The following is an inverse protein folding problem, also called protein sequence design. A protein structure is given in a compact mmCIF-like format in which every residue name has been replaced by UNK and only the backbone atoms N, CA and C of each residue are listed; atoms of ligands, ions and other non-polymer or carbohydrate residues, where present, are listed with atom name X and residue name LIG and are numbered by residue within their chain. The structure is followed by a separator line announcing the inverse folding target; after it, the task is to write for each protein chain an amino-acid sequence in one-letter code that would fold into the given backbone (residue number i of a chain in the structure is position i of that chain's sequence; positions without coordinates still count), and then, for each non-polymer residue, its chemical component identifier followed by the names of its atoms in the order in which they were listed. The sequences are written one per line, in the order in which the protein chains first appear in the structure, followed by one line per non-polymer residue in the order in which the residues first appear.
data_IF_290204701502
#
_entry.id   IF_290204701502
#
_cell.length_a   1.000
_cell.length_b   1.000
_cell.length_c   1.000
_cell.angle_alpha   90.00
_cell.angle_beta   90.00
_cell.angle_gamma   90.00
#
_symmetry.space_group_name_H-M   'P 1'
#
loop_
_entity.id
_entity.type
_entity.pdbx_description
1 polymer ?
#
# COMPACT_ATOMS: atom_id res chain seq x y z
N UNK A 1 8.51 0.82 2.23
CA UNK A 1 8.95 1.39 1.01
C UNK A 1 8.80 2.97 1.42
N UNK A 2 9.51 3.76 0.65
CA UNK A 2 9.19 5.31 0.96
C UNK A 2 8.38 6.13 0.40
N UNK A 3 7.73 6.81 0.67
CA UNK A 3 6.98 7.80 -0.88
C UNK A 3 7.71 9.35 -0.93
N UNK A 4 7.66 9.20 -2.18
CA UNK A 4 8.02 10.55 -2.74
C UNK A 4 7.42 11.28 -3.97
N UNK A 5 7.53 12.75 -4.09
CA UNK A 5 6.44 12.79 -5.48
C UNK A 5 7.73 13.49 -6.19
N UNK A 6 7.55 13.91 -7.90
CA UNK A 6 8.55 14.82 -8.61
C UNK A 6 7.91 15.95 -8.59
N UNK A 7 8.64 16.85 -8.77
CA UNK A 7 8.76 18.13 -9.12
C UNK A 7 8.09 18.41 -10.48
N UNK A 8 8.00 17.26 -11.36
CA UNK A 8 7.96 17.53 -12.62
C UNK A 8 6.40 18.63 -13.02
N UNK A 9 6.02 19.81 -14.66
CA UNK A 9 5.13 20.35 -14.63
C UNK A 9 5.10 21.63 -13.43
N UNK A 10 5.44 21.55 -12.14
CA UNK A 10 5.13 22.51 -11.30
C UNK A 10 6.36 23.72 -10.92
N UNK A 11 5.66 24.42 -12.24
CA UNK A 11 6.69 25.75 -12.33
C UNK A 11 6.45 26.35 -11.58
N UNK A 12 5.15 26.79 -10.83
CA UNK A 12 4.88 27.92 -9.74
C UNK A 12 4.75 27.73 -8.59
N UNK A 13 5.69 26.63 -8.04
CA UNK A 13 6.37 26.35 -7.16
C UNK A 13 7.48 26.49 -6.47
N UNK A 14 8.11 27.16 -5.09
CA UNK A 14 9.61 27.07 -5.30
C UNK A 14 10.40 25.78 -4.66
N UNK A 15 11.37 25.58 -4.38
CA UNK A 15 11.64 24.31 -3.66
C UNK A 15 11.62 24.31 -2.05
N UNK A 16 11.16 25.42 -1.39
CA UNK A 16 10.84 25.72 -0.05
C UNK A 16 9.13 25.50 -0.12
N UNK A 17 8.30 25.35 -0.95
CA UNK A 17 7.20 24.72 -1.00
C UNK A 17 7.13 23.39 -0.85
N UNK A 18 7.39 22.93 -1.77
CA UNK A 18 7.78 21.70 -2.47
C UNK A 18 8.36 20.75 -0.70
N UNK A 19 9.30 21.47 0.20
CA UNK A 19 9.95 20.79 0.87
C UNK A 19 8.83 21.15 2.19
N UNK A 20 7.69 22.00 2.48
CA UNK A 20 6.82 22.30 3.27
C UNK A 20 5.83 21.14 2.98
N UNK A 21 5.03 20.88 1.50
CA UNK A 21 4.13 20.03 1.29
C UNK A 21 4.53 18.41 2.02
N UNK A 22 5.76 18.37 1.15
CA UNK A 22 6.34 16.73 1.97
C UNK A 22 6.26 17.14 3.44
N UNK A 23 6.67 17.85 3.42
CA UNK A 23 6.68 17.18 5.37
C UNK A 23 5.27 17.74 5.94
N UNK A 24 4.44 17.98 5.12
CA UNK A 24 2.68 17.92 6.06
C UNK A 24 1.87 17.15 5.52
N UNK A 25 2.60 16.78 4.50
CA UNK A 25 1.93 15.24 3.70
C UNK A 25 2.63 14.02 4.20
N UNK A 26 3.74 13.71 4.74
CA UNK A 26 4.65 13.28 5.51
C UNK A 26 5.57 12.06 4.82
N UNK A 27 5.40 13.03 3.25
CA UNK A 27 6.63 12.16 2.56
C UNK A 27 8.03 12.11 2.97
N UNK A 28 8.47 11.19 2.27
CA UNK A 28 10.06 10.99 2.66
C UNK A 28 11.34 11.38 1.72
N UNK A 29 10.45 11.88 0.94
CA UNK A 29 11.28 12.81 -0.88
C UNK A 29 11.13 13.31 -1.31
N UNK A 30 11.61 13.90 -2.00
CA UNK A 30 11.10 14.82 -3.29
C UNK A 30 12.37 14.70 -4.58
N UNK A 31 11.84 14.15 -5.49
CA UNK A 31 12.03 13.92 -6.94
C UNK A 31 12.48 15.51 -7.49
N UNK A 32 13.81 15.47 -8.02
CA UNK A 32 14.03 17.05 -8.81
C UNK A 32 13.91 16.94 -10.20
N UNK A 33 12.79 17.27 -11.09
CA UNK A 33 12.67 17.47 -12.28
C UNK A 33 13.48 18.37 -12.99
N UNK A 34 14.52 18.31 -13.84
CA UNK A 34 15.28 19.44 -14.88
C UNK A 34 15.90 20.24 -13.55
N UNK A 35 16.61 19.39 -12.92
CA UNK A 35 17.62 20.32 -11.92
C UNK A 35 18.15 21.38 -12.80
N UNK A 36 18.77 21.53 -14.04
CA UNK A 36 19.60 22.28 -14.75
C UNK A 36 18.52 23.69 -15.32
N UNK A 37 17.04 23.50 -14.61
CA UNK A 37 15.88 24.34 -15.11
C UNK A 37 16.08 25.57 -14.25
N UNK A 38 15.01 26.57 -14.90
CA UNK A 38 15.04 28.12 -13.95
C UNK A 38 14.55 27.71 -12.33
N UNK A 39 13.38 26.83 -12.10
CA UNK A 39 13.56 27.01 -10.53
C UNK A 39 14.36 26.57 -9.93
N UNK A 40 15.60 25.78 -10.16
CA UNK A 40 16.85 25.57 -9.50
C UNK A 40 18.34 26.59 -10.08
N UNK A 41 18.47 27.26 -11.18
CA UNK A 41 19.48 27.71 -11.60
C UNK A 41 19.52 29.38 -10.92
N UNK A 42 18.56 29.68 -9.91
CA UNK A 42 18.78 30.99 -9.35
C UNK A 42 20.01 30.82 -8.68
N UNK A 43 21.05 31.80 -8.68
CA UNK A 43 22.17 32.33 -8.10
C UNK A 43 21.90 32.26 -6.20
N UNK A 44 20.85 32.45 -5.46
CA UNK A 44 21.18 32.15 -4.77
C UNK A 44 20.02 31.07 -4.44
N UNK A 45 19.68 30.31 -5.36
CA UNK A 45 19.04 28.69 -5.25
C UNK A 45 19.35 27.48 -4.31
N UNK A 46 18.49 27.02 -3.61
CA UNK A 46 18.98 26.06 -2.65
C UNK A 46 20.23 24.86 -2.90
N UNK A 47 20.53 24.69 -4.21
CA UNK A 47 21.20 23.89 -5.06
C UNK A 47 22.77 24.73 -5.78
N UNK A 48 22.56 25.81 -5.64
CA UNK A 48 24.50 26.62 -6.31
C UNK A 48 24.79 26.46 -5.32
N UNK A 49 26.41 26.00 -5.14
CA UNK A 49 27.59 26.38 -4.56
C UNK A 49 27.80 26.26 -3.04
N UNK A 50 27.76 27.28 -2.32
CA UNK A 50 27.90 27.22 -0.81
C UNK A 50 26.30 27.02 -0.15
N UNK A 51 25.77 27.30 -0.90
CA UNK A 51 24.39 26.94 -0.82
C UNK A 51 24.08 25.47 -0.43
N UNK A 52 24.06 24.50 -1.31
CA UNK A 52 23.77 23.09 -1.59
C UNK A 52 24.38 22.45 0.40
N UNK A 53 25.26 22.65 0.88
CA UNK A 53 25.82 22.15 1.72
C UNK A 53 24.38 22.48 3.03
N UNK A 54 23.80 23.63 3.00
CA UNK A 54 23.00 24.12 3.49
C UNK A 54 21.63 23.66 3.52
N UNK A 55 21.23 23.39 2.19
CA UNK A 55 20.24 22.40 2.09
C UNK A 55 20.31 21.35 2.33
N UNK A 56 21.29 20.28 1.86
CA UNK A 56 21.35 19.00 2.56
C UNK A 56 21.09 18.96 3.87
N UNK A 57 21.64 19.78 5.21
CA UNK A 57 21.33 19.78 6.09
C UNK A 57 20.05 20.22 6.61
N UNK A 58 19.33 21.00 5.85
CA UNK A 58 18.29 21.62 5.78
C UNK A 58 17.41 19.98 5.93
N UNK A 59 17.41 19.19 4.80
CA UNK A 59 16.81 18.34 4.82
C UNK A 59 16.88 17.49 5.44
N UNK A 60 17.90 16.70 5.86
CA UNK A 60 18.04 16.38 6.62
C UNK A 60 17.07 16.55 8.68
N UNK A 61 17.46 18.00 8.38
CA UNK A 61 16.73 18.71 10.10
C UNK A 61 15.04 18.33 9.70
N UNK A 62 14.44 17.92 8.60
CA UNK A 62 13.50 17.82 8.18
C UNK A 62 12.63 16.36 7.59
N UNK A 63 14.01 15.98 7.68
CA UNK A 63 14.08 14.44 7.63
C UNK A 63 13.61 14.36 5.97
N UNK A 64 13.63 14.59 5.12
CA UNK A 64 13.56 14.52 3.42
C UNK A 64 14.79 14.19 2.87
N UNK A 65 14.52 13.24 2.33
CA UNK A 65 15.60 12.70 1.13
C UNK A 65 15.38 13.03 -0.28
N UNK A 66 16.48 13.56 -1.36
CA UNK A 66 15.91 14.04 -2.79
C UNK A 66 16.66 12.46 -3.14
N UNK A 67 16.01 11.64 -3.87
CA UNK A 67 16.13 10.48 -3.79
C UNK A 67 16.49 10.12 -4.99
N UNK A 68 16.25 10.85 -5.87
CA UNK A 68 16.59 11.11 -7.83
C UNK A 68 16.33 11.90 -8.34
N UNK A 69 17.01 12.34 -9.17
CA UNK A 69 17.26 13.47 -10.54
C UNK A 69 17.11 13.26 -11.58
N UNK A 70 16.60 13.88 -12.70
CA UNK A 70 16.75 13.10 -14.13
C UNK A 70 17.80 14.12 -14.66
N UNK A 71 18.20 12.99 -16.17
CA UNK A 71 18.52 13.73 -17.26
C UNK A 71 17.60 14.29 -18.38
N UNK A 72 17.35 15.39 -18.64
CA UNK A 72 15.69 15.89 -19.55
C UNK A 72 16.33 14.97 -21.11
N UNK A 73 17.33 14.92 -21.71
CA UNK A 73 17.46 14.55 -22.84
C UNK A 73 17.48 12.81 -22.59
N UNK A 74 17.24 12.45 -23.35
CA UNK A 74 17.12 10.91 -23.97
C UNK A 74 18.34 10.11 -24.56
N UNK A 75 19.04 8.99 -24.13
CA UNK A 75 20.49 8.25 -24.08
C UNK A 75 20.88 8.53 -25.96
N UNK A 76 19.72 8.76 -26.78
CA UNK A 76 20.17 9.04 -27.90
C UNK A 76 20.36 10.41 -28.30
N UNK A 77 20.18 10.99 -27.52
CA UNK A 77 20.55 12.38 -28.19
C UNK A 77 22.25 13.10 -27.65
N UNK A 78 22.76 13.88 -28.42
CA UNK A 78 24.17 14.31 -28.01
C UNK A 78 24.22 14.94 -27.01
N UNK A 79 23.70 15.05 -26.44
CA UNK A 79 23.44 16.68 -25.62
C UNK A 79 23.28 15.52 -24.38
N UNK A 80 22.82 14.48 -23.71
CA UNK A 80 22.35 13.55 -22.86
C UNK A 80 23.87 12.78 -21.92
N UNK A 81 25.13 13.08 -22.86
CA UNK A 81 26.68 12.79 -21.80
C UNK A 81 26.75 14.20 -21.54
N UNK A 82 26.61 14.85 -21.94
CA UNK A 82 27.80 16.39 -21.30
C UNK A 82 26.36 16.63 -19.95
N UNK A 83 25.07 16.78 -20.54
CA UNK A 83 24.24 16.73 -19.58
C UNK A 83 23.62 15.72 -18.20
N UNK A 84 24.48 14.89 -18.10
CA UNK A 84 24.29 13.60 -17.13
C UNK A 84 25.87 13.58 -16.48
N UNK A 85 26.63 14.20 -16.77
CA UNK A 85 27.91 14.37 -16.44
C UNK A 85 28.03 15.60 -15.25
N UNK A 86 27.17 16.26 -15.53
CA UNK A 86 26.66 17.52 -14.94
C UNK A 86 25.29 17.34 -13.80
N UNK A 87 24.89 16.17 -14.17
CA UNK A 87 23.83 15.95 -13.14
C UNK A 87 24.85 14.75 -11.93
N UNK A 88 25.55 14.50 -12.73
CA UNK A 88 26.65 13.68 -11.63
C UNK A 88 27.34 14.62 -10.80
N UNK A 89 27.73 15.35 -11.16
CA UNK A 89 28.14 16.17 -10.06
C UNK A 89 27.72 17.06 -8.96
N UNK A 90 26.21 17.30 -9.48
CA UNK A 90 25.25 17.82 -8.60
C UNK A 90 24.57 16.81 -7.35
N UNK A 91 24.33 15.32 -7.96
CA UNK A 91 23.84 14.77 -7.05
C UNK A 91 25.15 14.13 -6.24
N UNK A 92 26.45 14.11 -6.50
CA UNK A 92 27.23 13.84 -5.71
C UNK A 92 27.16 15.37 -4.49
N UNK A 93 27.36 16.26 -5.05
CA UNK A 93 27.02 17.75 -4.37
C UNK A 93 25.86 17.64 -3.12
N UNK A 94 24.64 17.06 -3.59
CA UNK A 94 23.43 16.92 -2.68
C UNK A 94 23.50 15.54 -2.40
N UNK A 95 23.96 14.59 -1.92
CA UNK A 95 24.01 13.40 -2.00
C UNK A 95 22.80 12.64 -2.16
N UNK A 96 22.72 12.82 -3.38
CA UNK A 96 21.67 12.24 -4.52
C UNK A 96 21.78 10.95 -4.78
N UNK A 97 21.25 9.67 -4.61
CA UNK A 97 22.00 8.62 -5.07
C UNK A 97 21.63 7.99 -6.15
N UNK A 98 20.39 7.98 -6.74
CA UNK A 98 20.03 7.96 -7.87
C UNK A 98 20.03 9.21 -9.22
N UNK A 99 20.63 8.51 -10.52
CA UNK A 99 19.92 10.22 -11.64
C UNK A 99 18.82 8.87 -12.79
N UNK A 100 18.07 9.56 -13.06
CA UNK A 100 16.90 9.17 -14.23
C UNK A 100 17.78 9.62 -15.69
N UNK A 101 18.02 8.24 -16.14
CA UNK A 101 18.28 8.47 -17.79
C UNK A 101 17.36 7.91 -18.34
N UNK A 102 16.65 8.64 -19.32
CA UNK A 102 15.44 8.23 -20.28
C UNK A 102 16.19 7.39 -21.72
N UNK A 103 14.92 6.60 -22.03
CA UNK A 103 15.33 6.05 -22.87
C UNK A 103 14.47 5.33 -23.77
N UNK A 104 13.64 6.31 -24.13
CA UNK A 104 12.99 6.19 -24.80
C UNK A 104 12.81 5.81 -26.65
N UNK A 105 13.71 6.61 -27.46
CA UNK A 105 13.93 6.97 -28.33
C UNK A 105 15.43 5.56 -28.68
N UNK A 106 15.57 4.92 -27.98
CA UNK A 106 16.82 4.17 -27.69
C UNK A 106 17.07 2.17 -27.88
N UNK A 107 18.09 2.20 -29.14
CA UNK A 107 18.05 0.76 -28.79
C UNK A 107 19.59 0.32 -28.45
N UNK A 108 19.58 -1.12 -27.87
CA UNK A 108 20.90 -1.77 -26.65
C UNK A 108 22.44 -1.09 -27.14
N UNK A 109 22.53 -1.28 -28.68
CA UNK A 109 24.04 -0.15 -28.83
C UNK A 109 24.12 0.75 -28.24
N UNK A 110 23.05 2.16 -28.46
CA UNK A 110 23.29 3.17 -28.21
C UNK A 110 23.07 3.22 -26.95
N UNK A 111 22.23 2.63 -25.87
CA UNK A 111 22.79 2.51 -24.62
C UNK A 111 23.92 1.85 -24.16
N UNK A 112 24.26 1.35 -24.56
CA UNK A 112 25.75 0.56 -24.35
C UNK A 112 26.63 1.68 -24.97
N UNK A 113 26.52 2.01 -25.30
CA UNK A 113 27.84 3.35 -25.98
C UNK A 113 27.61 4.51 -24.87
N UNK A 114 26.43 4.51 -24.84
CA UNK A 114 25.76 5.96 -23.54
C UNK A 114 26.71 5.38 -22.13
N UNK A 115 26.44 4.40 -21.69
CA UNK A 115 26.61 3.98 -20.30
C UNK A 115 28.15 3.85 -19.87
N UNK A 116 28.99 3.06 -21.30
CA UNK A 116 30.48 2.87 -21.56
C UNK A 116 31.07 4.64 -20.92
N UNK A 117 30.43 5.64 -21.73
CA UNK A 117 30.72 6.95 -21.25
C UNK A 117 30.55 7.37 -20.13
N UNK A 118 29.74 6.92 -19.48
CA UNK A 118 29.28 7.88 -18.27
C UNK A 118 29.60 7.31 -17.02
N UNK A 119 29.14 5.72 -16.77
CA UNK A 119 29.45 4.87 -15.45
C UNK A 119 30.27 4.79 -14.84
N UNK A 120 31.66 5.00 -15.43
CA UNK A 120 32.98 5.38 -14.82
C UNK A 120 33.18 6.67 -13.88
N UNK A 121 32.29 7.59 -14.30
CA UNK A 121 31.63 8.84 -13.93
C UNK A 121 30.99 8.62 -12.50
N UNK A 122 30.12 8.31 -13.00
CA UNK A 122 28.84 7.61 -11.99
C UNK A 122 29.64 6.61 -11.02
N UNK A 123 30.45 5.83 -11.11
CA UNK A 123 30.98 5.01 -10.21
C UNK A 123 32.00 5.75 -9.15
N UNK A 124 33.07 6.61 -9.27
CA UNK A 124 33.99 7.70 -8.78
C UNK A 124 32.81 8.84 -8.18
N UNK A 125 31.88 8.96 -8.70
CA UNK A 125 30.84 9.96 -8.01
C UNK A 125 30.65 9.25 -6.76
N UNK A 126 30.12 7.89 -6.44
CA UNK A 126 28.89 7.32 -5.77
C UNK A 126 27.85 7.36 -6.09
N UNK A 127 27.45 7.30 -7.54
CA UNK A 127 25.72 7.53 -8.00
C UNK A 127 25.87 6.64 -8.78
N UNK A 128 24.59 6.41 -8.40
CA UNK A 128 23.94 5.02 -9.77
C UNK A 128 23.03 5.55 -10.86
N UNK A 129 23.41 5.96 -11.87
CA UNK A 129 22.14 5.69 -13.33
C UNK A 129 21.62 4.73 -13.10
N UNK A 130 20.26 5.05 -12.97
CA UNK A 130 18.89 4.60 -13.26
C UNK A 130 18.38 4.67 -14.49
N UNK A 131 18.13 3.38 -15.45
CA UNK A 131 17.76 3.39 -16.52
C UNK A 131 16.01 3.16 -16.83
N UNK A 132 15.44 4.18 -17.00
CA UNK A 132 13.78 4.05 -17.11
C UNK A 132 13.66 3.00 -17.72
N UNK A 133 12.79 2.23 -17.43
CA UNK A 133 11.86 1.25 -18.07
C UNK A 133 10.57 1.88 -19.24
N UNK A 134 11.39 2.57 -20.23
CA UNK A 134 10.62 3.28 -21.05
C UNK A 134 11.34 2.84 -22.48
N UNK A 135 10.47 3.08 -23.66
CA UNK A 135 11.38 2.56 -25.08
C UNK A 135 11.10 1.37 -25.33
N UNK A 136 12.14 0.52 -25.99
CA UNK A 136 12.80 -0.80 -26.38
C UNK A 136 12.57 -1.33 -24.81
N UNK A 137 13.17 -0.36 -23.50
CA UNK A 137 13.46 -1.25 -22.08
C UNK A 137 11.79 -1.19 -21.41
N UNK A 138 10.62 -1.12 -22.23
CA UNK A 138 9.69 -1.77 -21.62
C UNK A 138 9.37 -3.37 -21.66
N UNK A 139 10.00 -3.77 -22.63
CA UNK A 139 10.78 -4.65 -22.05
C UNK A 139 11.68 -5.70 -21.67
N UNK A 140 11.50 -6.02 -20.21
CA UNK A 140 12.42 -5.97 -19.07
C UNK A 140 13.68 -6.85 -18.78
N UNK A 141 13.38 -8.20 -19.91
CA UNK A 141 14.16 -8.54 -20.46
C UNK A 141 15.48 -8.30 -20.99
N UNK A 142 15.09 -7.41 -22.36
CA UNK A 142 15.67 -6.87 -22.68
C UNK A 142 16.56 -5.56 -22.17
N UNK A 143 15.92 -4.96 -21.33
CA UNK A 143 16.80 -4.10 -20.28
C UNK A 143 17.64 -5.19 -19.47
N UNK A 144 16.97 -5.67 -18.90
CA UNK A 144 17.91 -7.26 -17.62
C UNK A 144 19.48 -7.67 -18.69
N UNK A 145 18.87 -7.67 -20.18
CA UNK A 145 20.51 -7.82 -20.57
C UNK A 145 21.38 -6.80 -20.86
N UNK A 146 21.08 -5.45 -20.82
CA UNK A 146 21.53 -4.57 -20.79
C UNK A 146 22.61 -4.44 -19.31
N UNK A 147 21.58 -4.40 -18.78
CA UNK A 147 22.26 -4.59 -16.98
C UNK A 147 23.12 -5.19 -16.75
N UNK A 148 23.05 -6.51 -16.89
CA UNK A 148 24.10 -7.69 -16.80
C UNK A 148 24.75 -7.59 -17.78
N UNK A 149 25.26 -6.63 -18.73
CA UNK A 149 25.86 -6.61 -19.82
C UNK A 149 27.46 -5.12 -19.17
N UNK A 150 26.89 -5.29 -18.24
CA UNK A 150 27.96 -4.30 -17.03
C UNK A 150 27.77 -4.67 -15.48
N UNK A 151 29.52 -4.77 -15.49
CA UNK A 151 29.84 -5.23 -13.82
C UNK A 151 29.33 -4.09 -12.89
N UNK A 152 28.61 -3.48 -12.36
CA UNK A 152 28.79 -2.55 -11.54
C UNK A 152 27.35 -2.17 -10.94
N UNK A 153 27.82 -1.98 -9.77
CA UNK A 153 26.33 -1.69 -8.75
C UNK A 153 26.04 -0.27 -8.56
N UNK A 154 26.57 0.95 -9.59
CA UNK A 154 26.00 1.79 -9.86
C UNK A 154 25.28 2.06 -11.56
N UNK A 155 24.38 1.04 -11.26
CA UNK A 155 23.72 0.95 -12.39
C UNK A 155 22.63 0.18 -12.55
N UNK A 156 21.17 0.48 -12.48
CA UNK A 156 20.10 0.27 -12.40
C UNK A 156 18.87 0.21 -13.48
N UNK A 157 17.78 -0.15 -12.55
CA UNK A 157 16.83 0.01 -12.96
C UNK A 157 15.76 1.25 -11.92
N UNK A 158 15.00 2.33 -12.95
CA UNK A 158 14.40 2.63 -12.47
C UNK A 158 13.11 2.33 -13.04
N UNK A 159 11.55 1.41 -12.40
CA UNK A 159 10.64 1.20 -12.84
C UNK A 159 9.55 2.15 -13.12
N UNK A 160 9.28 2.68 -13.90
CA UNK A 160 8.03 3.18 -14.70
C UNK A 160 6.81 1.95 -14.85
N UNK A 161 5.71 2.21 -13.65
CA UNK A 161 5.21 1.05 -13.70
C UNK A 161 4.20 1.39 -14.74
N UNK A 162 4.18 2.51 -15.28
CA UNK A 162 2.71 2.71 -16.67
C UNK A 162 3.31 1.75 -17.84
N UNK A 163 4.56 2.10 -17.92
CA UNK A 163 5.48 1.61 -18.96
C UNK A 163 5.38 0.51 -19.30
N UNK A 164 5.75 -0.35 -18.49
CA UNK A 164 5.67 -1.64 -18.53
C UNK A 164 4.45 -2.19 -18.75
N UNK A 165 3.27 -1.84 -17.78
CA UNK A 165 2.03 -2.44 -17.73
C UNK A 165 0.98 -2.42 -18.57
N UNK A 166 1.40 -0.59 -19.75
CA UNK A 166 0.41 -0.49 -20.32
C UNK A 166 0.80 -0.39 -21.68
N UNK A 167 2.35 0.13 -21.86
CA UNK A 167 3.18 -0.14 -23.28
C UNK A 167 3.61 -1.54 -23.73
N UNK A 168 4.11 -2.37 -23.10
CA UNK A 168 4.62 -3.49 -23.09
C UNK A 168 3.51 -4.95 -22.55
N UNK A 169 2.75 -4.47 -21.85
CA UNK A 169 1.60 -5.07 -21.53
C UNK A 169 2.64 -6.90 -20.44
N UNK A 170 3.50 -6.36 -19.61
CA UNK A 170 3.82 -6.69 -18.34
C UNK A 170 3.27 -6.74 -17.18
N UNK A 171 3.11 -8.34 -16.78
CA UNK A 171 2.76 -8.20 -15.22
C UNK A 171 3.68 -7.86 -14.14
N UNK A 172 3.29 -6.92 -13.31
CA UNK A 172 4.07 -6.74 -12.08
C UNK A 172 5.22 -7.74 -11.65
N UNK A 173 4.50 -9.32 -11.53
CA UNK A 173 5.56 -10.41 -10.74
C UNK A 173 6.29 -10.54 -11.89
N UNK A 174 6.16 -10.50 -13.17
CA UNK A 174 7.26 -10.46 -14.70
C UNK A 174 8.32 -9.19 -14.54
N UNK A 175 7.66 -8.20 -14.46
CA UNK A 175 8.62 -7.08 -14.23
C UNK A 175 9.93 -7.26 -13.05
N UNK A 176 9.21 -7.56 -11.94
CA UNK A 176 9.92 -7.49 -10.47
C UNK A 176 11.00 -9.08 -10.76
N UNK A 177 10.29 -10.38 -11.82
CA UNK A 177 10.95 -11.26 -11.45
C UNK A 177 12.03 -10.98 -12.53
N UNK A 178 12.64 -10.36 -13.72
CA UNK A 178 13.36 -9.66 -14.31
C UNK A 178 14.46 -8.91 -13.91
N UNK A 179 13.53 -7.81 -12.99
CA UNK A 179 14.35 -6.65 -12.97
C UNK A 179 14.87 -6.49 -11.23
N UNK A 180 13.76 -7.36 -10.16
CA UNK A 180 14.33 -6.81 -9.07
C UNK A 180 14.96 -6.83 -8.39
N UNK A 181 16.25 -7.41 -8.34
CA UNK A 181 17.72 -7.13 -8.02
C UNK A 181 17.83 -5.77 -8.75
N UNK A 182 17.66 -5.09 -9.67
CA UNK A 182 17.87 -3.97 -10.11
C UNK A 182 17.05 -2.92 -9.89
N UNK A 183 15.65 -3.15 -9.37
CA UNK A 183 14.83 -1.85 -9.47
C UNK A 183 15.59 -0.75 -7.88
N UNK A 184 16.31 0.26 -8.25
CA UNK A 184 16.22 1.42 -7.36
C UNK A 184 15.51 2.86 -7.18
N UNK A 185 14.52 2.79 -7.99
CA UNK A 185 13.57 3.92 -8.15
C UNK A 185 12.56 3.24 -9.02
N UNK A 186 11.10 3.77 -8.54
CA UNK A 186 9.95 3.40 -8.98
C UNK A 186 9.03 5.03 -9.36
N UNK A 187 8.32 5.04 -10.32
CA UNK A 187 7.42 5.87 -10.43
C UNK A 187 6.37 5.25 -10.94
N UNK A 188 5.34 5.78 -10.43
CA UNK A 188 4.00 5.23 -10.54
C UNK A 188 3.42 6.84 -11.19
N UNK A 189 2.11 6.55 -11.97
CA UNK A 189 0.99 7.61 -12.58
C UNK A 189 -0.24 6.65 -13.21
N UNK A 190 -1.06 6.96 -12.78
CA UNK A 190 -2.66 5.99 -13.29
C UNK A 190 -3.15 6.29 -14.43
N UNK A 191 -3.71 5.59 -15.44
CA UNK A 191 -4.54 6.47 -16.52
C UNK A 191 -5.90 5.04 -16.96
N UNK A 192 -6.76 5.69 -17.18
CA UNK A 192 -7.96 5.22 -17.59
C UNK A 192 -8.44 4.63 -18.52
N UNK A 193 -7.78 4.88 -19.60
CA UNK A 193 -7.95 4.56 -20.99
C UNK A 193 -8.11 4.96 -21.81
N UNK A 194 -8.52 6.75 -21.76
CA UNK A 194 -8.58 7.50 -22.23
C UNK A 194 -7.27 9.10 -21.76
N UNK A 195 -7.54 8.97 -20.72
CA UNK A 195 -6.04 9.96 -20.19
C UNK A 195 -5.28 9.67 -19.14
N UNK A 196 -4.60 10.20 -18.22
CA UNK A 196 -3.93 10.39 -16.78
C UNK A 196 -5.05 10.83 -15.95
N UNK A 197 -4.96 9.98 -15.11
CA UNK A 197 -6.07 10.45 -13.77
C UNK A 197 -5.45 10.07 -12.56
N UNK A 198 -6.27 10.33 -11.61
CA UNK A 198 -5.59 10.01 -9.77
C UNK A 198 -5.36 8.70 -9.42
N UNK A 199 -4.31 8.10 -9.00
CA UNK A 199 -3.93 7.36 -8.60
C UNK A 199 -4.81 6.18 -8.15
N UNK A 200 -5.64 5.25 -8.55
CA UNK A 200 -6.53 4.49 -7.99
C UNK A 200 -8.13 4.40 -8.66
N UNK A 201 -8.14 5.63 -9.64
CA UNK A 201 -8.93 5.76 -10.49
C UNK A 201 -8.96 4.87 -12.12
N UNK A 202 -7.93 4.89 -12.17
CA UNK A 202 -6.94 4.21 -13.73
C UNK A 202 -7.27 2.70 -13.48
N UNK A 203 -6.60 2.39 -14.64
CA UNK A 203 -6.73 0.60 -14.86
C UNK A 203 -5.23 0.23 -14.34
N UNK A 204 -4.66 0.97 -13.49
CA UNK A 204 -3.01 0.25 -13.45
C UNK A 204 -3.35 -0.75 -12.05
N UNK A 205 -3.31 -2.08 -12.05
CA UNK A 205 -2.91 -3.17 -10.75
C UNK A 205 -2.09 -2.98 -9.96
N UNK A 206 -2.70 -1.60 -9.44
CA UNK A 206 -1.58 -0.56 -7.58
C UNK A 206 -1.21 -2.22 -7.36
N UNK A 207 -2.28 -2.79 -6.56
CA UNK A 207 -2.30 -3.95 -5.36
C UNK A 207 -1.28 -4.77 -5.51
N UNK A 208 -1.13 -5.10 -7.01
CA UNK A 208 -0.32 -6.23 -7.51
C UNK A 208 1.13 -5.71 -7.64
N UNK A 209 1.28 -4.84 -7.92
CA UNK A 209 2.53 -3.68 -8.16
C UNK A 209 3.39 -3.70 -6.56
N UNK A 210 2.54 -3.22 -5.58
CA UNK A 210 2.87 -3.10 -4.60
C UNK A 210 3.48 -4.58 -3.92
N UNK A 211 2.33 -5.63 -4.12
CA UNK A 211 2.74 -6.88 -3.76
C UNK A 211 4.15 -7.19 -4.06
N UNK A 212 4.13 -7.49 -5.57
CA UNK A 212 5.32 -7.48 -6.32
C UNK A 212 6.61 -6.84 -5.92
N UNK A 213 6.52 -5.86 -5.52
CA UNK A 213 7.40 -4.76 -4.94
C UNK A 213 8.14 -5.00 -3.19
N UNK A 214 7.33 -5.83 -2.49
CA UNK A 214 7.00 -6.72 -1.40
C UNK A 214 7.96 -8.15 -1.60
N UNK A 215 7.72 -8.33 -2.34
CA UNK A 215 8.17 -10.10 -2.74
C UNK A 215 9.80 -9.82 -3.13
N UNK A 216 10.13 -8.85 -3.05
CA UNK A 216 11.71 -8.18 -2.87
C UNK A 216 12.07 -7.78 -2.37
N UNK A 217 11.37 -7.26 -1.14
CA UNK A 217 11.69 -6.34 0.46
C UNK A 217 12.40 -5.34 -0.29
N UNK A 218 12.27 -4.48 -1.52
CA UNK A 218 12.12 -3.24 -2.09
C UNK A 218 12.03 -2.00 -0.93
N UNK A 219 13.13 -1.14 -0.56
CA UNK A 219 13.13 -0.86 1.06
C UNK A 219 12.68 0.77 0.28
N UNK A 220 13.24 1.01 -0.86
CA UNK A 220 13.49 2.73 -1.86
C UNK A 220 12.38 3.11 -2.03
N UNK A 221 12.20 4.22 -3.06
CA UNK A 221 11.18 4.84 -3.01
C UNK A 221 10.11 4.79 -4.26
N UNK A 222 8.61 5.21 -3.62
CA UNK A 222 7.87 5.05 -4.91
C UNK A 222 7.23 6.27 -4.76
N UNK A 223 7.66 6.87 -6.20
CA UNK A 223 7.66 8.66 -6.45
C UNK A 223 6.34 8.63 -7.46
N UNK A 224 5.28 9.94 -7.05
CA UNK A 224 4.41 10.09 -8.10
C UNK A 224 4.82 10.56 -9.28
N UNK A 225 4.64 10.52 -10.79
CA UNK A 225 4.88 11.48 -11.49
C UNK A 225 3.45 12.58 -11.35
N UNK A 226 3.47 13.25 -11.56
CA UNK A 226 2.13 14.22 -11.84
C UNK A 226 2.47 15.42 -12.24
N UNK A 227 2.35 15.69 -14.00
CA UNK A 227 2.07 17.05 -14.96
C UNK A 227 1.10 17.27 -14.54
N UNK A 228 1.10 18.85 -14.23
CA UNK A 228 -0.90 19.40 -14.11
C UNK A 228 -1.56 19.90 -15.43
N UNK A 229 -0.85 19.82 -16.31
CA UNK A 229 -0.95 19.91 -17.76
C UNK A 229 -1.60 18.82 -18.40
N UNK A 230 -1.47 17.65 -17.58
CA UNK A 230 -2.07 16.30 -18.57
C UNK A 230 -3.51 16.17 -17.89
N UNK A 231 -4.43 16.97 -17.32
CA UNK A 231 -5.71 16.87 -16.94
C UNK A 231 -6.36 18.19 -16.33
N UNK A 232 -6.96 18.80 -17.09
CA UNK A 232 -7.95 20.46 -16.71
C UNK A 232 -8.29 19.84 -15.46
N UNK A 233 -8.34 21.19 -14.89
CA UNK A 233 -9.08 21.37 -13.83
C UNK A 233 -8.03 20.72 -12.33
N UNK A 234 -7.28 19.48 -12.60
CA UNK A 234 -6.65 19.00 -11.68
C UNK A 234 -5.13 19.17 -11.39
N UNK A 235 -5.09 20.73 -11.25
CA UNK A 235 -3.48 21.76 -10.78
C UNK A 235 -3.10 21.78 -9.72
N UNK A 236 -3.85 21.65 -8.85
CA UNK A 236 -3.59 21.34 -7.08
C UNK A 236 -2.90 20.09 -6.88
N UNK A 237 -1.79 20.44 -6.21
CA UNK A 237 -0.60 19.57 -6.18
C UNK A 237 -0.88 18.98 -4.37
N UNK A 238 -1.55 20.20 -3.20
CA UNK A 238 -1.68 19.40 -1.89
C UNK A 238 -2.84 18.42 -2.20
N UNK A 239 -4.12 18.18 -2.88
CA UNK A 239 -5.31 17.65 -3.31
C UNK A 239 -4.65 16.41 -4.37
N UNK A 240 -3.70 16.32 -5.04
CA UNK A 240 -3.18 15.40 -5.77
C UNK A 240 -2.19 14.42 -4.90
N UNK A 241 -1.30 14.96 -4.46
CA UNK A 241 -0.18 14.73 -3.66
C UNK A 241 -0.92 14.23 -1.97
N UNK A 242 -1.65 14.84 -1.48
CA UNK A 242 -2.88 13.97 -0.25
C UNK A 242 -3.72 12.62 -0.66
N UNK A 243 -4.14 13.07 -1.92
CA UNK A 243 -4.77 11.78 -2.51
C UNK A 243 -3.82 10.33 -2.76
N UNK A 244 -3.07 10.54 -3.09
CA UNK A 244 -1.47 9.72 -3.90
C UNK A 244 -1.26 9.25 -2.15
N UNK A 245 -0.62 10.36 -1.23
CA UNK A 245 -0.66 8.99 0.24
C UNK A 245 -1.25 8.48 0.50
N UNK A 246 -2.95 8.91 0.90
CA UNK A 246 -3.96 8.31 1.13
C UNK A 246 -3.82 6.80 0.21
N UNK A 247 -4.00 7.23 -0.89
CA UNK A 247 -4.33 5.78 -1.77
C UNK A 247 -3.13 5.00 -1.77
N UNK A 248 -1.74 5.30 -1.75
CA UNK A 248 -0.86 3.99 -1.13
C UNK A 248 -0.90 3.66 0.30
N UNK A 249 -1.33 4.23 1.32
CA UNK A 249 -1.28 4.19 2.62
C UNK A 249 -1.94 2.66 2.93
N UNK A 250 -3.00 2.75 1.75
CA UNK A 250 -3.57 1.27 2.29
C UNK A 250 -3.03 0.11 1.49
N UNK A 251 -1.86 0.35 1.11
CA UNK A 251 -1.10 -1.01 0.89
C UNK A 251 0.21 -0.87 1.69
N UNK A 252 0.21 0.24 2.42
CA UNK A 252 1.36 0.66 3.27
C UNK A 252 1.90 -0.64 4.08
N UNK A 253 2.94 -0.34 4.73
CA UNK A 253 3.73 -1.96 5.16
C UNK A 253 2.98 -2.35 6.30
N UNK A 254 2.42 -3.59 6.31
CA UNK A 254 1.92 -4.70 7.34
C UNK A 254 3.19 -5.33 7.76
N UNK A 255 4.19 -5.52 7.03
CA UNK A 255 5.80 -5.99 7.82
C UNK A 255 6.36 -4.96 8.25
N UNK A 256 5.75 -3.84 8.76
CA UNK A 256 6.69 -2.32 9.27
C UNK A 256 5.93 -2.65 10.91
N UNK A 257 4.56 -3.44 10.99
CA UNK A 257 4.83 -3.70 12.33
C UNK A 257 6.15 -4.89 12.45
N UNK A 258 7.14 -3.95 12.72
CA UNK A 258 8.09 -4.49 14.03
C UNK A 258 6.97 -5.41 14.91
N UNK A 259 7.26 -6.68 14.84
CA UNK A 259 6.38 -6.97 15.95
C UNK A 259 7.01 -6.96 17.45
N UNK A 260 7.10 -5.50 17.21
CA UNK A 260 7.70 -5.23 19.03
C UNK A 260 6.79 -6.11 19.69
N UNK A 261 6.52 -7.11 20.12
CA UNK A 261 5.80 -7.65 21.00
C UNK A 261 6.10 -7.66 22.48
N UNK A 262 5.10 -6.05 23.07
CA UNK A 262 4.87 -6.07 24.27
C UNK A 262 5.05 -7.18 25.37
N UNK A 263 5.95 -7.56 26.23
CA UNK A 263 6.36 -8.07 26.82
C UNK A 263 4.98 -7.51 28.09
N UNK A 264 4.74 -8.53 28.88
CA UNK A 264 4.27 -7.92 30.11
C UNK A 264 5.09 -7.74 31.08
N UNK A 265 5.19 -7.55 32.50
CA UNK A 265 6.10 -7.02 33.77
C UNK A 265 7.18 -8.41 34.01
N UNK A 266 6.38 -9.42 33.93
CA UNK A 266 6.91 -10.77 34.60
C UNK A 266 7.63 -10.94 32.68
N UNK A 267 7.83 -10.74 31.85
CA UNK A 267 8.44 -11.31 30.22
C UNK A 267 8.04 -12.71 30.66
N UNK A 268 6.43 -13.32 30.73
CA UNK A 268 5.93 -14.38 30.90
C UNK A 268 4.52 -14.44 29.34
N UNK A 269 4.48 -13.50 29.18
CA UNK A 269 3.65 -13.43 27.96
C UNK A 269 4.07 -12.18 27.00
N UNK A 270 3.28 -12.35 25.75
CA UNK A 270 3.84 -11.97 24.38
C UNK A 270 2.67 -11.12 23.74
N UNK A 271 2.74 -9.98 23.36
CA UNK A 271 1.11 -8.92 23.48
C UNK A 271 2.15 -8.47 21.94
N UNK A 272 0.49 -8.34 20.74
CA UNK A 272 0.46 -7.50 20.01
C UNK A 272 0.43 -6.16 20.04
N UNK A 273 -0.33 -5.63 20.74
CA UNK A 273 -0.76 -3.32 21.68
C UNK A 273 -0.25 -3.67 22.85
N UNK A 274 0.59 -2.47 22.95
CA UNK A 274 0.53 -1.96 24.55
C UNK A 274 0.06 -1.78 24.91
N UNK A 275 -0.11 -2.18 26.05
CA UNK A 275 -1.30 -2.16 27.31
C UNK A 275 -1.82 -0.31 26.92
N UNK A 276 -3.23 -0.43 27.16
CA UNK A 276 -3.61 0.94 27.47
C UNK A 276 -3.83 2.13 25.97
N UNK A 277 -3.51 1.10 24.95
CA UNK A 277 -3.59 1.75 23.11
C UNK A 277 -4.59 1.61 22.73
N UNK A 278 -5.19 2.59 22.15
CA UNK A 278 -6.14 1.90 21.31
C UNK A 278 -5.87 1.49 20.03
N UNK A 279 -6.54 0.35 19.85
CA UNK A 279 -6.41 -0.30 18.58
C UNK A 279 -7.12 0.04 17.49
N UNK A 280 -6.32 0.65 16.77
CA UNK A 280 -7.25 1.55 15.03
C UNK A 280 -7.61 0.28 14.19
N UNK A 281 -7.97 -1.07 14.93
CA UNK A 281 -8.54 -2.34 13.67
C UNK A 281 -9.87 -2.26 13.91
N UNK A 282 -10.07 -2.83 12.81
CA UNK A 282 -11.80 -3.50 13.11
C UNK A 282 -11.66 -5.15 13.43
N UNK A 283 -12.56 -5.37 14.20
CA UNK A 283 -12.53 -6.72 14.86
C UNK A 283 -11.98 -8.06 13.99
N UNK A 284 -12.75 -8.20 12.85
CA UNK A 284 -11.67 -8.50 11.85
C UNK A 284 -10.05 -8.71 11.74
N UNK A 285 -9.73 -7.66 11.55
CA UNK A 285 -7.88 -7.30 11.36
C UNK A 285 -7.84 -7.56 12.56
N UNK A 286 -8.07 -7.22 14.11
CA UNK A 286 -7.64 -7.82 15.02
C UNK A 286 -7.38 -9.53 15.43
N UNK A 287 -8.36 -10.02 14.47
CA UNK A 287 -8.09 -11.89 14.62
C UNK A 287 -7.24 -12.03 13.73
N UNK A 288 -7.25 -11.66 11.97
CA UNK A 288 -6.15 -11.69 11.26
C UNK A 288 -4.69 -11.64 11.73
N UNK A 289 -4.54 -10.28 12.27
CA UNK A 289 -3.09 -10.26 13.04
C UNK A 289 -2.96 -10.89 14.41
N UNK A 290 -3.59 -11.28 14.87
CA UNK A 290 -3.62 -12.70 16.21
C UNK A 290 -3.26 -13.74 15.91
N UNK A 291 -3.59 -14.18 13.85
CA UNK A 291 -3.61 -15.50 13.44
C UNK A 291 -2.17 -15.18 12.70
N UNK A 292 -1.69 -14.18 12.36
CA UNK A 292 -0.46 -13.60 11.60
C UNK A 292 0.65 -13.92 12.75
N UNK A 293 0.60 -13.20 14.00
CA UNK A 293 1.53 -13.54 15.29
C UNK A 293 1.67 -14.83 15.73
N UNK A 294 0.32 -14.88 16.02
CA UNK A 294 0.29 -16.33 16.93
C UNK A 294 -0.73 -17.62 16.66
N UNK A 295 -0.52 -18.05 15.10
CA UNK A 295 -1.21 -19.11 14.39
C UNK A 295 -1.59 -20.35 15.13
N UNK A 296 -0.54 -20.73 16.09
CA UNK A 296 -0.84 -22.38 16.62
C UNK A 296 -1.46 -21.69 18.29
N UNK A 297 -1.11 -20.70 18.71
CA UNK A 297 -1.93 -20.44 20.39
C UNK A 297 -3.49 -20.38 20.02
N UNK A 298 -3.91 -21.29 21.25
CA UNK A 298 -5.14 -21.85 21.77
C UNK A 298 -5.87 -20.78 21.66
N UNK A 299 -6.89 -19.94 21.13
CA UNK A 299 -7.87 -18.94 20.68
C UNK A 299 -8.59 -19.04 21.50
N UNK A 300 -9.42 -20.51 21.70
CA UNK A 300 -10.33 -21.16 22.33
C UNK A 300 -10.12 -22.76 23.32
N UNK A 301 -10.13 -22.44 24.76
CA UNK A 301 -10.31 -24.16 25.04
C UNK A 301 -11.59 -24.28 25.86
N UNK A 302 -12.46 -24.86 25.65
CA UNK A 302 -13.57 -25.08 26.55
C UNK A 302 -13.60 -26.21 27.48
N UNK A 303 -13.71 -25.89 29.06
CA UNK A 303 -13.54 -27.15 29.67
C UNK A 303 -14.68 -27.86 29.84
N UNK A 304 -15.91 -27.39 28.98
CA UNK A 304 -17.54 -28.63 29.08
C UNK A 304 -17.82 -28.40 27.99
N UNK A 305 -17.27 -28.18 26.69
CA UNK A 305 -17.56 -28.51 25.54
C UNK A 305 -16.47 -28.89 24.63
N UNK A 306 -16.67 -30.26 23.81
CA UNK A 306 -15.08 -30.01 22.72
C UNK A 306 -15.26 -28.84 21.87
N UNK A 307 -14.69 -28.18 22.14
CA UNK A 307 -14.09 -26.86 21.32
C UNK A 307 -12.69 -26.26 21.52
N UNK A 308 -11.57 -26.87 21.21
CA UNK A 308 -10.76 -26.08 21.34
C UNK A 308 -10.37 -25.85 19.94
N UNK A 309 -9.82 -24.73 19.89
CA UNK A 309 -8.92 -23.90 18.55
C UNK A 309 -7.90 -23.12 18.58
N UNK A 310 -7.07 -23.14 17.65
CA UNK A 310 -5.94 -22.41 17.26
C UNK A 310 -6.09 -20.83 16.92
N UNK A 311 -5.58 -20.19 16.87
CA UNK A 311 -6.41 -18.71 16.21
C UNK A 311 -6.11 -18.86 14.62
N UNK A 312 -5.55 -19.94 14.21
CA UNK A 312 -5.87 -20.35 12.88
C UNK A 312 -7.14 -20.82 12.73
N UNK A 313 -6.96 -21.92 13.33
CA UNK A 313 -8.85 -23.25 12.90
C UNK A 313 -9.47 -22.21 13.51
N UNK A 314 -9.84 -21.44 14.44
CA UNK A 314 -11.08 -20.16 14.84
C UNK A 314 -11.29 -19.38 13.29
N UNK A 315 -10.10 -19.00 12.95
CA UNK A 315 -10.48 -18.16 11.66
C UNK A 315 -10.92 -18.86 10.46
N UNK A 316 -10.21 -19.97 10.68
CA UNK A 316 -11.51 -20.81 9.57
C UNK A 316 -12.45 -21.16 9.43
N UNK A 317 -13.02 -21.59 10.87
CA UNK A 317 -14.21 -21.82 11.54
C UNK A 317 -14.80 -20.05 11.34
N UNK A 318 -14.77 -19.45 11.32
CA UNK A 318 -15.03 -17.82 11.36
C UNK A 318 -15.51 -17.87 9.74
N UNK A 319 -14.21 -17.92 8.69
CA UNK A 319 -15.09 -17.94 7.69
C UNK A 319 -15.40 -18.50 6.84
N UNK A 320 -15.68 -19.85 7.59
CA UNK A 320 -17.28 -20.86 6.99
C UNK A 320 -18.12 -20.02 7.08
N UNK A 321 -18.38 -20.04 8.33
CA UNK A 321 -19.32 -19.33 8.66
C UNK A 321 -19.88 -17.86 7.97
N UNK A 322 -18.91 -17.07 7.69
CA UNK A 322 -19.25 -16.05 7.08
C UNK A 322 -19.93 -16.71 5.57
N UNK A 323 -19.37 -17.35 5.02
CA UNK A 323 -19.67 -18.17 3.76
C UNK A 323 -20.79 -18.23 4.12
N UNK A 324 -21.47 -19.19 5.01
CA UNK A 324 -22.88 -19.26 4.78
C UNK A 324 -23.88 -18.22 5.51
N UNK A 325 -23.63 -17.51 5.98
CA UNK A 325 -24.31 -15.84 6.31
C UNK A 325 -24.47 -14.98 4.95
N UNK A 326 -23.68 -15.52 3.81
CA UNK A 326 -23.50 -14.24 2.40
C UNK A 326 -24.70 -15.60 1.76
N UNK A 327 -24.40 -16.83 1.83
CA UNK A 327 -25.25 -17.64 1.58
C UNK A 327 -26.73 -17.33 1.59
N UNK A 328 -27.10 -17.16 2.25
CA UNK A 328 -28.70 -16.92 3.07
C UNK A 328 -28.69 -15.11 2.89
N UNK A 329 -27.89 -14.47 2.07
CA UNK A 329 -28.04 -13.04 2.05
C UNK A 329 -27.91 -12.24 2.63
N UNK A 330 -27.44 -12.65 3.66
CA UNK A 330 -26.73 -11.52 4.67
C UNK A 330 -25.83 -10.33 3.89
N UNK A 331 -26.11 -9.49 4.21
CA UNK A 331 -24.84 -8.18 3.15
C UNK A 331 -24.53 -7.18 4.49
N UNK A 332 -23.46 -6.57 3.81
CA UNK A 332 -23.23 -5.34 4.65
C UNK A 332 -24.09 -4.42 5.16
N UNK A 333 -24.33 -3.72 6.61
CA UNK A 333 -25.22 -3.10 7.17
C UNK A 333 -26.34 -4.39 7.39
N UNK A 334 -26.72 -5.57 7.16
CA UNK A 334 -27.84 -6.25 7.82
C UNK A 334 -27.76 -6.32 8.96
N UNK A 335 -29.11 -6.54 9.96
CA UNK A 335 -28.84 -6.66 11.19
C UNK A 335 -29.40 -8.27 11.43
N UNK A 336 -28.40 -8.80 12.18
CA UNK A 336 -28.06 -10.04 12.22
C UNK A 336 -28.43 -10.44 13.83
N UNK A 337 -29.39 -10.57 14.30
CA UNK A 337 -29.65 -11.11 15.86
C UNK A 337 -28.83 -12.12 16.20
N UNK A 338 -27.97 -12.71 17.41
CA UNK A 338 -27.30 -13.74 18.33
C UNK A 338 -28.35 -13.96 19.66
N UNK A 339 -29.10 -14.98 19.61
CA UNK A 339 -29.72 -15.14 20.91
C UNK A 339 -28.92 -16.87 21.60
N UNK A 340 -28.69 -16.17 22.07
CA UNK A 340 -27.35 -17.77 22.56
C UNK A 340 -26.27 -17.10 23.51
N UNK A 341 -26.47 -18.22 24.21
CA UNK A 341 -25.26 -18.26 25.86
C UNK A 341 -23.98 -18.51 25.33
N UNK A 342 -22.87 -17.85 26.52
CA UNK A 342 -21.71 -17.88 25.96
C UNK A 342 -20.91 -19.35 25.43
N UNK A 343 -21.20 -20.20 24.47
CA UNK A 343 -20.87 -21.01 23.36
C UNK A 343 -20.05 -20.52 22.41
N UNK A 344 -19.13 -21.41 21.79
CA UNK A 344 -18.61 -21.35 20.78
C UNK A 344 -19.88 -20.46 19.44
N UNK A 345 -20.53 -21.24 19.20
CA UNK A 345 -21.30 -20.48 18.01
C UNK A 345 -21.57 -19.08 18.06
N UNK A 346 -21.60 -18.72 19.25
CA UNK A 346 -21.36 -17.35 19.62
C UNK A 346 -20.45 -16.47 19.53
N UNK A 347 -19.72 -17.01 19.54
CA UNK A 347 -18.41 -16.45 19.22
C UNK A 347 -18.20 -16.10 17.73
N UNK A 348 -18.34 -17.26 17.41
CA UNK A 348 -18.06 -17.61 15.92
C UNK A 348 -18.74 -16.79 14.82
N UNK A 349 -20.30 -16.89 15.47
CA UNK A 349 -21.47 -15.65 14.99
C UNK A 349 -20.76 -13.99 15.36
N UNK A 350 -20.36 -13.46 16.33
CA UNK A 350 -20.21 -12.24 16.33
C UNK A 350 -18.75 -12.28 15.74
N UNK A 351 -17.76 -12.65 15.65
CA UNK A 351 -16.70 -12.47 14.23
C UNK A 351 -17.32 -12.57 13.22
N UNK A 352 -17.92 -13.51 12.58
CA UNK A 352 -18.46 -13.81 11.18
C UNK A 352 -19.08 -12.21 10.74
N UNK A 353 -19.87 -12.27 11.93
CA UNK A 353 -21.43 -10.86 11.30
C UNK A 353 -20.42 -9.75 11.73
N UNK A 354 -19.55 -9.07 12.69
CA UNK A 354 -18.91 -8.20 11.94
C UNK A 354 -17.45 -8.39 11.17
N UNK A 355 -17.30 -9.36 10.24
CA UNK A 355 -16.14 -9.91 9.58
C UNK A 355 -16.92 -9.34 8.05
N UNK A 356 -18.01 -9.64 8.09
CA UNK A 356 -18.98 -9.39 6.47
C UNK A 356 -19.58 -8.16 6.78
N UNK A 357 -19.15 -7.17 7.55
CA UNK A 357 -19.56 -5.67 7.68
C UNK A 357 -20.97 -5.69 8.18
N UNK A 358 -21.90 -6.89 8.52
CA UNK A 358 -23.30 -6.99 9.10
C UNK A 358 -23.09 -6.02 10.32
N UNK A 359 -24.28 -5.39 10.82
CA UNK A 359 -24.35 -5.12 12.11
C UNK A 359 -25.24 -6.53 13.28
N UNK A 360 -24.21 -6.54 14.14
CA UNK A 360 -24.73 -7.70 15.38
C UNK A 360 -25.24 -7.22 16.41
N UNK A 361 -26.45 -7.62 16.62
CA UNK A 361 -27.27 -7.73 17.52
C UNK A 361 -27.97 -8.79 18.58
N UNK A 362 -26.73 -7.86 19.87
CA UNK A 362 -27.13 -9.00 21.07
C UNK A 362 -28.48 -9.11 21.22
N UNK A 363 -29.01 -10.80 21.51
CA UNK A 363 -30.18 -10.82 22.38
C UNK A 363 -29.73 -11.48 23.80
N UNK A 364 -30.68 -11.04 24.76
CA UNK A 364 -30.75 -11.27 26.19
C UNK A 364 -31.07 -12.52 26.38
N UNK A 365 -30.37 -13.40 26.84
CA UNK A 365 -30.80 -15.21 27.22
C UNK A 365 -32.34 -15.19 28.41
N UNK A 366 -32.30 -14.06 28.97
CA UNK A 366 -33.58 -13.90 29.53
C UNK A 366 -34.73 -13.65 28.85
N UNK A 367 -34.98 -13.13 27.72
CA UNK A 367 -36.02 -12.59 27.28
C UNK A 367 -37.24 -13.01 27.05
N UNK A 368 -38.32 -12.97 27.56
CA UNK A 368 -39.89 -13.62 26.89
C UNK A 368 -40.17 -13.06 25.62
N UNK A 369 -41.18 -13.38 25.47
CA UNK A 369 -42.02 -13.45 24.38
C UNK A 369 -41.93 -11.78 23.93
N UNK A 370 -42.48 -11.01 24.54
CA UNK A 370 -42.56 -9.32 23.85
C UNK A 370 -41.50 -8.92 24.03
N UNK A 371 -40.41 -9.06 24.83
CA UNK A 371 -39.37 -8.49 24.95
C UNK A 371 -38.19 -8.68 23.60
N UNK A 372 -38.31 -10.11 23.06
CA UNK A 372 -37.77 -10.47 21.43
C UNK A 372 -38.43 -10.07 20.25
N UNK A 373 -40.06 -10.40 20.14
CA UNK A 373 -40.68 -9.33 19.80
C UNK A 373 -40.20 -7.71 19.71
N UNK A 374 -39.99 -7.27 20.69
CA UNK A 374 -39.96 -5.85 20.33
C UNK A 374 -38.54 -5.56 19.49
N UNK A 375 -37.54 -6.32 19.99
CA UNK A 375 -36.23 -6.02 19.87
C UNK A 375 -36.01 -6.49 18.62
N UNK A 376 -36.68 -7.61 18.23
CA UNK A 376 -36.75 -8.03 16.73
C UNK A 376 -36.75 -7.11 15.51
N UNK A 377 -37.82 -6.30 15.82
CA UNK A 377 -38.90 -5.31 15.23
C UNK A 377 -37.86 -4.53 15.04
N UNK A 378 -37.47 -3.71 16.53
CA UNK A 378 -36.95 -2.57 17.02
C UNK A 378 -35.46 -2.18 15.96
N UNK A 379 -35.10 -3.53 15.89
CA UNK A 379 -32.99 -3.36 15.28
C UNK A 379 -33.56 -4.16 13.46
N UNK A 380 -34.22 -4.05 12.96
CA UNK A 380 -35.23 -4.30 11.16
C UNK A 380 -34.42 -6.14 11.43
N UNK A 381 -34.28 -6.73 12.32
CA UNK A 381 -33.70 -8.09 11.97
C UNK A 381 -33.68 -8.53 10.20
N UNK A 382 -32.40 -9.12 10.04
CA UNK A 382 -33.03 -9.68 8.93
C UNK A 382 -32.79 -11.03 9.04
N UNK A 383 -31.66 -11.50 9.76
CA UNK A 383 -31.16 -13.00 10.10
C UNK A 383 -31.15 -13.24 11.83
N UNK A 384 -32.02 -14.56 12.39
CA UNK A 384 -31.76 -14.60 13.71
C UNK A 384 -30.81 -15.75 13.74
N UNK A 385 -29.87 -15.93 14.74
CA UNK A 385 -29.09 -17.48 15.37
C UNK A 385 -29.12 -17.05 16.71
N UNK A 386 -30.06 -18.59 16.61
CA UNK A 386 -29.85 -18.86 18.05
C UNK A 386 -29.53 -20.10 18.73
N UNK A 387 -29.97 -20.93 19.38
CA UNK A 387 -29.86 -22.24 20.03
C UNK A 387 -31.79 -22.44 20.63
N UNK A 388 -31.74 -23.52 21.08
CA UNK A 388 -32.81 -23.87 21.13
C UNK A 388 -33.59 -23.63 22.33
N UNK A 389 -32.91 -22.93 23.54
CA UNK A 389 -33.41 -22.11 24.78
C UNK A 389 -32.47 -22.05 25.96
N UNK A 390 -32.63 -21.57 27.18
CA UNK A 390 -32.07 -21.50 28.20
C UNK A 390 -32.63 -21.76 29.44
N UNK A 391 -32.68 -22.19 30.12
CA UNK A 391 -33.20 -22.43 31.30
C UNK A 391 -34.93 -22.66 31.19
N UNK A 392 -35.52 -21.31 31.72
CA UNK A 392 -37.22 -21.92 31.50
C UNK A 392 -37.61 -20.99 30.00
N UNK A 393 -36.73 -20.96 29.52
CA UNK A 393 -37.14 -20.30 28.29
C UNK A 393 -36.64 -21.20 26.87
N UNK A 394 -37.81 -21.53 26.23
CA UNK A 394 -37.94 -21.97 24.78
C UNK A 394 -37.62 -21.24 23.82
N UNK A 395 -36.80 -21.26 22.78
CA UNK A 395 -36.95 -20.14 21.95
C UNK A 395 -37.18 -20.24 20.78
N UNK A 396 -37.28 -21.98 20.12
CA UNK A 396 -37.93 -22.53 19.28
C UNK A 396 -39.71 -22.12 19.29
N UNK A 397 -39.94 -22.36 20.72
CA UNK A 397 -41.48 -22.05 20.60
C UNK A 397 -41.87 -20.09 20.69
N UNK A 398 -41.18 -19.63 21.36
CA UNK A 398 -40.95 -18.46 21.17
C UNK A 398 -41.16 -17.67 19.71
N UNK A 399 -40.24 -18.20 18.75
CA UNK A 399 -40.10 -17.70 17.36
C UNK A 399 -41.72 -18.37 16.65
N UNK A 400 -42.00 -20.04 16.81
CA UNK A 400 -43.02 -20.54 16.28
C UNK A 400 -44.15 -19.47 16.78
N UNK A 401 -44.53 -19.16 17.91
CA UNK A 401 -45.78 -18.28 18.34
C UNK A 401 -45.72 -16.43 17.38
N UNK A 402 -44.37 -15.82 17.40
CA UNK A 402 -44.19 -14.82 16.89
C UNK A 402 -44.41 -14.74 15.34
N UNK A 403 -43.62 -15.81 14.87
CA UNK A 403 -43.42 -16.31 13.28
C UNK A 403 -44.29 -17.46 12.99
N UNK A 404 -45.59 -17.89 13.21
CA UNK A 404 -45.87 -19.01 12.98
C UNK A 404 -46.29 -19.41 11.24
N UNK A 405 -45.68 -18.81 10.18
CA UNK A 405 -45.64 -19.07 9.08
C UNK A 405 -44.49 -20.19 9.00
N UNK A 406 -43.17 -19.55 9.72
CA UNK A 406 -41.99 -20.54 9.67
C UNK A 406 -42.69 -21.94 9.44
N UNK A 407 -43.99 -22.71 10.07
CA UNK A 407 -43.88 -23.96 10.19
C UNK A 407 -44.38 -24.44 8.55
N UNK A 408 -45.03 -23.65 7.50
CA UNK A 408 -45.01 -24.05 6.32
C UNK A 408 -44.04 -23.83 5.06
N UNK A 409 -43.27 -22.85 5.31
CA UNK A 409 -41.96 -22.35 4.73
C UNK A 409 -40.91 -23.51 4.51
N UNK A 410 -40.52 -23.90 3.24
CA UNK A 410 -39.21 -24.59 2.95
C UNK A 410 -38.05 -24.19 3.60
N UNK A 411 -37.09 -24.99 4.48
CA UNK A 411 -35.91 -24.66 4.65
C UNK A 411 -34.97 -24.15 3.63
N UNK A 412 -34.75 -23.09 3.52
CA UNK A 412 -33.57 -22.30 2.58
C UNK A 412 -32.46 -23.20 2.28
#
# INVERSE_FOLDING_TARGET
MKLSFSTKGWHNKSFEEFCNIAKELKFGGIELHNINGELFKNKDGAFHGYAAAATVRRLYEMKLELPCIDVISDISENTAIAETESCIKIAKDLHIPNIRIKSAECDNDTAKKFITAVLPKAEKAGVTLVIETSGAFCDTAALRELLDSFASDNLAALWDMYSTFFNAGEQPEETIKNLGAYVKQVHIKDFDGEGFCLIGEGKLPVGDMMSALRSVNYDGFISLEWDPAWCEGLDDSEIIFSHFVNFISQFGDTSKAESALYYNRARTGKYVWKKNLLIDETFSQVLDRMVEEFPDQYAFKYTTLDYTRTYSEFRDDVDEFCRSLIALGVKAGSHVAVWATNIPQWYIAFWAVTKIGAVLVSMNTAYKIHEAEYLLKQSDTHTLIMIDGYRDSNYSETMAELCPELESKKAG
#
